data_IF_582774402991
#
_entry.id   IF_582774402991
#
_cell.length_a   1.000
_cell.length_b   1.000
_cell.length_c   1.000
_cell.angle_alpha   90.00
_cell.angle_beta   90.00
_cell.angle_gamma   90.00
#
_symmetry.space_group_name_H-M   'P 1'
#
loop_
_entity.id
_entity.type
_entity.pdbx_description
1 polymer ?
#
# COMPACT_ATOMS: atom_id res chain seq x y z
N UNK A 1 23.69 4.45 11.89
CA UNK A 1 22.63 2.99 11.99
C UNK A 1 21.56 4.01 12.96
N UNK A 2 22.13 4.70 14.21
CA UNK A 2 21.67 5.30 15.38
C UNK A 2 20.73 6.99 14.34
N UNK A 3 21.66 7.61 13.35
CA UNK A 3 21.09 8.76 12.76
C UNK A 3 20.18 8.48 12.01
N UNK A 4 20.31 7.27 11.12
CA UNK A 4 19.28 6.61 9.99
C UNK A 4 17.63 6.60 10.92
N UNK A 5 17.91 6.03 12.06
CA UNK A 5 17.05 4.89 12.73
C UNK A 5 15.84 6.76 13.42
N UNK A 6 16.78 7.77 13.78
CA UNK A 6 16.14 8.68 14.19
C UNK A 6 15.32 9.64 12.90
N UNK A 7 16.23 9.68 11.91
CA UNK A 7 15.06 10.35 10.95
C UNK A 7 14.07 9.56 10.19
N UNK A 8 14.32 8.47 10.44
CA UNK A 8 13.24 7.48 9.76
C UNK A 8 12.21 7.24 11.03
N UNK A 9 12.61 7.32 12.33
CA UNK A 9 11.02 7.84 13.38
C UNK A 9 10.57 8.81 13.08
N UNK A 10 11.18 10.07 13.11
CA UNK A 10 10.81 11.43 12.63
C UNK A 10 9.47 11.41 11.21
N UNK A 11 9.91 10.66 10.21
CA UNK A 11 8.96 10.95 9.51
C UNK A 11 8.08 9.69 9.73
N UNK A 12 8.13 8.94 10.53
CA UNK A 12 6.66 7.64 10.47
C UNK A 12 5.83 8.90 11.62
N UNK A 13 6.35 9.34 12.24
CA UNK A 13 5.57 9.59 13.79
C UNK A 13 4.81 11.11 13.24
N UNK A 14 5.79 12.00 12.43
CA UNK A 14 5.49 13.36 12.75
C UNK A 14 5.01 13.80 11.40
N UNK A 15 5.44 12.95 10.30
CA UNK A 15 4.82 13.58 8.65
C UNK A 15 3.62 13.16 8.64
N UNK A 16 2.44 14.41 8.23
CA UNK A 16 1.60 14.05 7.52
C UNK A 16 1.97 14.05 5.93
N UNK A 17 1.87 13.00 5.31
CA UNK A 17 2.48 13.00 3.98
C UNK A 17 1.13 14.11 3.20
N UNK A 18 1.45 14.58 1.79
CA UNK A 18 0.08 14.99 1.27
C UNK A 18 -0.16 13.99 0.39
N UNK A 19 0.92 13.71 -0.26
CA UNK A 19 1.06 12.16 -1.23
C UNK A 19 2.02 11.45 -1.04
N UNK A 20 1.58 10.15 -0.88
CA UNK A 20 2.78 8.87 -0.83
C UNK A 20 2.78 8.45 -2.35
N UNK A 21 3.89 8.31 -3.02
CA UNK A 21 3.54 7.38 -3.87
C UNK A 21 4.73 6.17 -4.02
N UNK A 22 3.98 5.13 -4.54
CA UNK A 22 4.47 3.42 -4.48
C UNK A 22 4.60 3.08 -5.57
N UNK A 23 5.39 4.08 -6.90
CA UNK A 23 5.78 3.18 -8.68
C UNK A 23 6.69 2.33 -8.12
N UNK A 24 7.50 2.94 -7.99
CA UNK A 24 9.23 2.05 -7.56
C UNK A 24 9.44 1.61 -6.50
N UNK A 25 8.95 2.58 -5.15
CA UNK A 25 9.61 1.92 -3.67
C UNK A 25 8.70 1.54 -3.43
N UNK A 26 9.01 0.58 -2.26
CA UNK A 26 8.21 -0.21 -1.41
C UNK A 26 9.06 -0.26 -0.04
N UNK A 27 8.55 -0.15 1.00
CA UNK A 27 9.43 -0.60 2.10
C UNK A 27 9.83 -2.02 2.87
N UNK A 28 11.06 -1.90 2.39
CA UNK A 28 11.94 -3.91 2.83
C UNK A 28 11.90 -3.68 4.23
N UNK A 29 10.56 -4.74 4.56
CA UNK A 29 10.77 -4.94 6.16
C UNK A 29 11.31 -5.99 6.90
N UNK A 30 12.82 -6.07 6.12
CA UNK A 30 14.23 -6.54 6.58
C UNK A 30 14.81 -5.47 7.01
N UNK A 31 14.90 -4.39 6.14
CA UNK A 31 15.82 -3.00 6.71
C UNK A 31 14.88 -2.71 7.67
N UNK A 32 13.50 -2.77 7.61
CA UNK A 32 13.07 -1.84 9.01
C UNK A 32 13.09 -2.91 10.19
N UNK A 33 13.54 -4.18 10.27
CA UNK A 33 13.60 -5.21 11.34
C UNK A 33 15.04 -4.98 11.59
N UNK A 34 16.24 -4.48 10.84
CA UNK A 34 17.25 -4.10 11.81
C UNK A 34 17.53 -2.88 12.23
N UNK A 35 16.80 -1.80 12.17
CA UNK A 35 16.53 -0.48 12.29
C UNK A 35 15.51 -0.46 13.77
N UNK A 36 14.89 -0.86 13.78
CA UNK A 36 14.04 -0.85 14.71
C UNK A 36 13.61 -2.47 15.57
N UNK A 37 13.43 -2.61 16.78
CA UNK A 37 12.66 -3.82 17.54
C UNK A 37 11.77 -3.89 17.26
N UNK A 38 10.62 -5.23 17.60
CA UNK A 38 9.36 -5.39 17.69
C UNK A 38 8.56 -4.77 17.83
N UNK A 39 8.76 -4.17 19.16
CA UNK A 39 7.44 -2.91 19.72
C UNK A 39 7.82 -1.63 18.74
N UNK A 40 8.74 -1.32 18.57
CA UNK A 40 8.69 -0.32 17.40
C UNK A 40 7.99 -0.15 16.46
N UNK A 41 8.15 -1.65 15.66
CA UNK A 41 7.87 -1.91 14.49
C UNK A 41 6.51 -1.61 14.49
N UNK A 42 5.76 -2.28 15.36
CA UNK A 42 4.27 -1.89 15.48
C UNK A 42 3.38 -0.80 15.47
N UNK A 43 4.26 0.20 16.05
CA UNK A 43 4.00 1.55 16.06
C UNK A 43 4.53 2.55 15.08
N UNK A 44 5.27 2.05 14.11
CA UNK A 44 5.32 2.83 12.83
C UNK A 44 3.87 2.45 11.68
N UNK A 45 3.75 4.07 11.89
CA UNK A 45 2.75 4.45 10.67
C UNK A 45 3.24 5.66 9.44
N UNK A 46 2.62 5.63 8.19
CA UNK A 46 2.50 6.29 7.16
C UNK A 46 1.64 7.34 6.88
N UNK A 47 1.18 8.30 7.91
CA UNK A 47 0.28 9.17 7.52
C UNK A 47 -0.08 9.68 6.52
N UNK A 48 -1.04 9.77 5.59
CA UNK A 48 -1.12 10.67 4.28
C UNK A 48 -2.71 10.86 3.90
N UNK A 49 -2.56 12.36 3.23
CA UNK A 49 -4.04 12.44 2.75
C UNK A 49 -4.42 11.87 1.76
N UNK A 50 -3.27 11.18 0.57
CA UNK A 50 -3.55 10.28 -0.59
C UNK A 50 -2.40 9.34 -0.53
N UNK A 51 -2.60 8.11 -1.21
CA UNK A 51 -1.61 7.06 -1.70
C UNK A 51 -1.67 6.66 -2.76
N UNK A 52 -0.70 6.50 -3.66
CA UNK A 52 -0.77 5.76 -4.83
C UNK A 52 0.03 4.30 -5.46
N UNK A 53 -0.87 3.69 -5.91
CA UNK A 53 -0.32 2.10 -5.59
C UNK A 53 -0.01 2.00 -7.24
N UNK A 54 0.98 1.11 -7.72
CA UNK A 54 1.22 1.02 -8.83
C UNK A 54 2.11 -0.61 -8.83
N UNK A 55 1.45 -1.49 -8.93
CA UNK A 55 2.38 -2.80 -8.39
C UNK A 55 3.33 -3.11 -9.81
N UNK A 56 4.52 -2.15 -9.75
CA UNK A 56 5.65 -2.46 -10.58
C UNK A 56 6.25 -3.78 -9.98
N UNK A 57 6.38 -3.88 -8.62
CA UNK A 57 7.50 -4.62 -7.46
C UNK A 57 6.86 -5.78 -7.55
N UNK A 58 6.90 -7.38 -7.73
CA UNK A 58 6.43 -8.52 -7.17
C UNK A 58 6.34 -8.70 -6.04
N UNK A 59 7.25 -8.20 -5.26
CA UNK A 59 7.41 -8.92 -3.45
C UNK A 59 6.30 -8.21 -2.86
N UNK A 60 5.16 -9.40 -1.99
CA UNK A 60 3.98 -9.46 -1.64
C UNK A 60 4.21 -8.57 -0.69
N UNK A 61 5.08 -9.29 0.72
CA UNK A 61 5.45 -9.05 1.84
C UNK A 61 5.97 -7.61 1.67
N UNK A 62 6.73 -7.03 0.89
CA UNK A 62 6.50 -5.57 1.22
C UNK A 62 5.30 -4.31 0.77
N UNK A 63 4.46 -5.38 0.17
CA UNK A 63 3.58 -4.57 -0.04
C UNK A 63 2.23 -4.70 1.13
N UNK A 64 1.95 -5.94 2.02
CA UNK A 64 1.48 -6.30 2.92
C UNK A 64 2.22 -5.13 4.17
N UNK A 65 3.61 -4.95 4.11
CA UNK A 65 4.34 -4.11 5.55
C UNK A 65 3.97 -2.95 5.02
N UNK A 66 3.84 -2.02 3.74
CA UNK A 66 3.90 -1.03 3.45
C UNK A 66 1.73 -0.51 3.76
N UNK A 67 0.95 -1.43 3.54
CA UNK A 67 -0.36 -1.47 3.29
C UNK A 67 -1.07 -1.38 5.14
N UNK A 68 -0.22 -2.28 5.82
CA UNK A 68 -0.54 -2.73 7.15
C UNK A 68 -0.36 -1.39 8.18
N UNK A 69 1.04 -0.81 7.66
CA UNK A 69 1.19 0.63 8.21
C UNK A 69 0.78 2.06 7.24
N UNK A 70 0.14 1.70 6.83
CA UNK A 70 -0.22 3.17 5.94
C UNK A 70 -1.84 3.55 6.43
N UNK A 71 -1.88 4.73 6.79
CA UNK A 71 -2.87 5.65 6.96
C UNK A 71 -3.42 6.58 6.24
N UNK A 72 -4.58 6.50 5.89
CA UNK A 72 -4.94 7.56 4.34
C UNK A 72 -6.66 8.51 4.82
N UNK A 73 -5.84 9.26 4.98
CA UNK A 73 -6.94 10.48 5.33
C UNK A 73 -8.20 10.80 4.50
N UNK A 74 -7.48 10.60 2.97
CA UNK A 74 -8.61 10.92 1.91
C UNK A 74 -8.98 9.98 0.98
N UNK A 75 -7.71 9.74 0.27
CA UNK A 75 -7.83 8.92 -0.92
C UNK A 75 -6.84 8.01 -1.30
N UNK A 76 -7.25 6.43 -1.21
CA UNK A 76 -6.07 5.60 -2.10
C UNK A 76 -6.34 5.72 -3.67
N UNK A 77 -5.52 5.37 -4.50
CA UNK A 77 -5.16 5.46 -6.15
C UNK A 77 -4.86 4.26 -6.28
N UNK A 78 -5.04 3.21 -7.33
CA UNK A 78 -4.56 1.92 -7.76
C UNK A 78 -4.50 2.16 -9.07
N UNK A 79 -3.11 2.27 -9.17
CA UNK A 79 -3.11 1.39 -11.04
C UNK A 79 -3.22 -0.07 -11.40
N UNK A 80 -3.86 -0.87 -11.84
CA UNK A 80 -3.85 -2.45 -12.10
C UNK A 80 -3.17 -1.97 -13.06
N UNK A 81 -2.15 -2.87 -13.14
CA UNK A 81 -0.63 -2.89 -14.18
C UNK A 81 -1.37 -4.57 -14.90
N UNK A 82 -0.95 -4.16 -16.31
CA UNK A 82 -1.88 -5.24 -17.88
C UNK A 82 -1.26 -6.04 -17.58
N UNK A 83 0.26 -6.48 -17.22
CA UNK A 83 0.96 -7.46 -17.62
C UNK A 83 1.24 -8.55 -16.04
N UNK A 84 0.48 -8.14 -14.90
CA UNK A 84 0.82 -8.87 -13.82
C UNK A 84 -0.68 -9.18 -12.93
N UNK A 85 -1.53 -10.19 -13.58
CA UNK A 85 -2.65 -10.27 -12.77
C UNK A 85 -2.93 -10.52 -11.63
N UNK A 86 -1.47 -11.38 -11.13
CA UNK A 86 -1.78 -12.18 -9.58
C UNK A 86 -1.19 -10.45 -8.80
N UNK A 87 -1.01 -9.84 -9.18
CA UNK A 87 -0.42 -8.69 -8.48
C UNK A 87 -1.63 -8.09 -8.23
N UNK A 88 -2.68 -7.86 -9.43
CA UNK A 88 -3.78 -7.36 -9.31
C UNK A 88 -4.55 -8.03 -8.15
N UNK A 89 -4.81 -9.45 -7.97
CA UNK A 89 -5.47 -10.24 -6.79
C UNK A 89 -5.15 -10.10 -5.60
N UNK A 90 -3.86 -9.81 -5.42
CA UNK A 90 -3.47 -9.33 -4.24
C UNK A 90 -4.13 -7.80 -3.71
N UNK A 91 -4.06 -6.52 -4.54
CA UNK A 91 -4.24 -5.67 -4.27
C UNK A 91 -5.92 -5.68 -4.02
N UNK A 92 -6.45 -6.48 -4.39
CA UNK A 92 -7.73 -6.21 -4.81
C UNK A 92 -8.56 -6.89 -3.40
N UNK A 93 -7.60 -8.47 -2.90
CA UNK A 93 -7.63 -8.61 -1.50
C UNK A 93 -7.46 -8.26 -0.57
N UNK A 94 -6.18 -7.32 -0.53
CA UNK A 94 -5.64 -5.81 0.17
C UNK A 94 -7.19 -5.09 0.73
N UNK A 95 -7.33 -4.41 -0.48
CA UNK A 95 -8.68 -3.18 -0.37
C UNK A 95 -10.02 -4.06 0.10
N UNK A 96 -10.85 -5.38 -0.18
CA UNK A 96 -11.50 -6.51 0.18
C UNK A 96 -11.41 -6.45 1.92
N UNK A 97 -10.09 -6.74 2.29
CA UNK A 97 -10.27 -7.18 3.83
C UNK A 97 -9.92 -5.84 4.58
N UNK A 98 -9.10 -5.00 4.05
CA UNK A 98 -8.53 -3.67 4.84
C UNK A 98 -9.25 -2.34 4.16
N UNK A 99 -10.12 -2.21 3.12
CA UNK A 99 -10.18 -0.50 2.74
C UNK A 99 -11.21 0.12 3.61
N UNK A 100 -11.98 -0.64 4.06
CA UNK A 100 -13.50 0.10 5.07
C UNK A 100 -12.78 1.43 5.59
N UNK A 101 -11.64 0.93 5.87
CA UNK A 101 -10.77 2.19 6.44
C UNK A 101 -10.20 3.84 5.80
N UNK A 102 -10.67 3.23 4.82
CA UNK A 102 -10.38 4.13 3.45
C UNK A 102 -11.13 4.95 3.01
N UNK A 103 -11.01 6.38 3.39
CA UNK A 103 -12.45 7.50 2.80
C UNK A 103 -12.63 7.47 1.59
N UNK A 104 -11.69 7.03 0.66
CA UNK A 104 -12.16 6.79 -0.97
C UNK A 104 -11.30 6.09 -1.80
N UNK A 105 -11.56 5.00 -2.16
CA UNK A 105 -10.53 4.36 -3.10
C UNK A 105 -10.91 4.69 -4.62
N UNK A 106 -10.19 5.27 -5.70
CA UNK A 106 -10.29 4.89 -6.78
C UNK A 106 -9.14 4.09 -7.56
N UNK A 107 -10.11 3.20 -8.19
CA UNK A 107 -9.46 1.99 -8.94
C UNK A 107 -8.97 2.32 -10.50
N UNK A 108 -8.20 2.85 -11.32
CA UNK A 108 -8.24 3.16 -12.45
C UNK A 108 -7.46 1.78 -13.27
N UNK A 109 -7.82 1.46 -14.18
CA UNK A 109 -7.73 0.72 -14.93
C UNK A 109 -7.51 1.11 -16.53
N UNK A 110 -6.64 0.27 -17.34
CA UNK A 110 -6.54 0.42 -18.64
C UNK A 110 -7.66 -0.06 -19.46
N UNK A 111 -8.00 0.57 -20.94
CA UNK A 111 -9.31 0.09 -21.44
C UNK A 111 -9.37 -1.68 -21.62
N UNK A 112 -8.60 -2.54 -21.09
CA UNK A 112 -8.60 -3.65 -21.45
C UNK A 112 -9.09 -4.48 -20.46
N UNK A 113 -8.54 -3.86 -19.09
CA UNK A 113 -9.25 -4.58 -17.53
C UNK A 113 -10.63 -4.38 -17.38
N UNK A 114 -11.63 -3.72 -18.19
CA UNK A 114 -12.53 -3.48 -17.24
C UNK A 114 -13.20 -4.66 -17.36
N UNK A 115 -12.94 -5.77 -18.22
CA UNK A 115 -14.01 -6.94 -18.30
C UNK A 115 -13.25 -7.89 -17.05
N UNK A 116 -12.02 -7.69 -16.39
CA UNK A 116 -11.53 -8.54 -15.26
C UNK A 116 -12.17 -7.78 -14.46
N UNK A 117 -12.35 -6.91 -14.34
CA UNK A 117 -12.51 -5.85 -13.10
C UNK A 117 -14.17 -6.53 -12.74
N UNK A 118 -15.26 -6.41 -13.64
CA UNK A 118 -16.84 -7.02 -13.67
C UNK A 118 -16.50 -8.84 -13.38
N UNK A 119 -15.48 -9.39 -13.79
CA UNK A 119 -15.83 -10.81 -13.69
C UNK A 119 -15.66 -10.92 -12.21
N UNK A 120 -14.25 -9.91 -11.69
CA UNK A 120 -13.94 -10.52 -10.34
C UNK A 120 -15.42 -9.43 -9.52
N UNK A 121 -15.89 -8.85 -9.58
CA UNK A 121 -17.07 -7.93 -8.80
C UNK A 121 -18.15 -9.41 -8.62
N UNK A 122 -18.57 -9.87 -9.79
CA UNK A 122 -19.76 -10.76 -9.72
C UNK A 122 -19.32 -12.31 -9.40
N UNK A 123 -18.13 -12.68 -9.23
CA UNK A 123 -17.49 -13.86 -7.96
C UNK A 123 -17.62 -13.07 -6.88
N UNK A 124 -16.49 -11.95 -6.20
CA UNK A 124 -17.05 -11.51 -4.90
C UNK A 124 -18.40 -11.32 -4.31
N UNK A 125 -19.27 -11.70 -5.26
CA UNK A 125 -20.76 -11.84 -4.32
C UNK A 125 -21.52 -12.80 -4.30
N UNK A 126 -20.92 -14.14 -4.51
CA UNK A 126 -21.14 -15.41 -3.95
C UNK A 126 -20.30 -15.69 -2.42
#
# INVERSE_FOLDING_TARGET
>A
LKNIRYWLNQIFNCCDFGIINFYYFVFNPEIIKLLFNSEEINKIKFNCKKAIFSLYNPNIEYWEFTFNNLVINKRLIIHLNKINYTNNNILLNLILNKGNNIPSILISFTYNQIEFFKNFINVSKI
#
